data_IF_617228766780
#
_entry.id   IF_617228766780
#
_cell.length_a   1.000
_cell.length_b   1.000
_cell.length_c   1.000
_cell.angle_alpha   90.00
_cell.angle_beta   90.00
_cell.angle_gamma   90.00
#
_symmetry.space_group_name_H-M   'P 1'
#
loop_
_entity.id
_entity.type
_entity.pdbx_description
1 polymer ?
#
# COMPACT_ATOMS: atom_id res chain seq x y z
N UNK A 1 -2.13 29.86 15.92
CA UNK A 1 -0.84 30.05 16.24
C UNK A 1 0.21 29.50 15.77
N UNK A 2 0.25 28.16 16.17
CA UNK A 2 1.01 26.85 15.65
C UNK A 2 1.45 26.73 14.36
N UNK A 3 0.12 27.03 13.76
CA UNK A 3 0.45 26.56 11.94
C UNK A 3 0.69 27.69 11.30
N UNK A 4 0.71 28.97 11.65
CA UNK A 4 1.36 30.36 10.97
C UNK A 4 2.65 30.49 10.67
N UNK A 5 3.36 30.09 11.96
CA UNK A 5 5.22 29.60 11.82
C UNK A 5 5.56 29.35 10.68
N UNK A 6 4.90 27.83 10.50
CA UNK A 6 5.15 26.85 9.63
C UNK A 6 4.92 27.60 7.95
N UNK A 7 3.83 27.69 8.15
CA UNK A 7 3.03 28.40 6.99
C UNK A 7 3.75 29.39 6.33
N UNK A 8 4.32 30.62 6.95
CA UNK A 8 5.26 32.08 6.34
C UNK A 8 6.49 31.24 6.14
N UNK A 9 6.66 30.32 6.59
CA UNK A 9 8.26 29.08 5.94
C UNK A 9 8.18 28.96 4.76
N UNK A 10 6.86 28.26 4.35
CA UNK A 10 6.65 27.14 3.16
C UNK A 10 5.77 28.18 1.80
N UNK A 11 5.40 28.87 2.44
CA UNK A 11 4.05 29.13 1.40
C UNK A 11 5.28 29.97 0.72
N UNK A 12 4.38 30.12 -1.25
CA UNK A 12 5.08 30.57 -2.32
C UNK A 12 6.58 30.13 -2.25
N UNK A 13 6.68 29.46 -2.13
CA UNK A 13 8.33 29.02 -1.79
C UNK A 13 8.18 27.65 -2.26
N UNK A 14 9.35 26.98 -3.44
CA UNK A 14 9.49 25.55 -3.99
C UNK A 14 10.47 25.19 -3.29
N UNK A 15 10.02 23.73 -2.89
CA UNK A 15 10.53 23.25 -2.08
C UNK A 15 11.13 21.37 -2.77
N UNK A 16 12.19 20.50 -2.37
CA UNK A 16 12.23 19.37 -3.00
C UNK A 16 11.75 18.52 -2.01
N UNK A 17 11.13 17.42 -2.34
CA UNK A 17 10.30 16.56 -1.31
C UNK A 17 10.86 14.95 -2.31
N UNK A 18 11.28 14.19 -1.35
CA UNK A 18 10.82 12.69 -1.22
C UNK A 18 9.83 11.87 -1.21
N UNK A 19 9.02 10.92 -2.04
CA UNK A 19 8.17 10.67 -1.40
C UNK A 19 8.33 9.65 -0.66
N UNK A 20 7.69 8.99 0.65
CA UNK A 20 7.79 8.59 1.56
C UNK A 20 6.93 7.56 1.56
N UNK A 21 5.28 7.56 0.99
CA UNK A 21 4.33 6.72 0.77
C UNK A 21 3.41 7.07 0.21
N UNK A 22 2.43 6.11 -0.93
CA UNK A 22 1.24 7.08 -1.16
C UNK A 22 -0.24 6.02 -1.03
N UNK A 23 -1.26 7.03 -0.47
CA UNK A 23 -2.36 6.31 0.01
C UNK A 23 -3.61 7.14 -0.92
N UNK A 24 -4.45 6.25 -1.48
CA UNK A 24 -4.91 7.03 -2.29
C UNK A 24 -4.48 7.56 -3.40
N UNK A 25 -5.53 8.96 -3.06
CA UNK A 25 -4.64 10.41 -3.48
C UNK A 25 -3.85 11.35 -3.05
N UNK A 26 -3.13 10.81 -1.68
CA UNK A 26 -2.59 11.32 -1.07
C UNK A 26 -1.31 11.16 -1.21
N UNK A 27 -0.25 11.93 -1.24
CA UNK A 27 1.21 11.65 -1.51
C UNK A 27 1.78 12.72 -0.08
N UNK A 28 2.36 11.08 0.72
CA UNK A 28 3.50 11.91 2.03
C UNK A 28 5.02 11.90 1.65
N UNK A 29 5.02 12.49 2.12
CA UNK A 29 6.94 12.80 1.90
C UNK A 29 7.70 13.11 2.73
N UNK A 30 8.97 13.00 2.83
CA UNK A 30 9.98 13.36 4.04
C UNK A 30 10.99 12.67 3.23
N UNK A 31 12.21 13.00 3.44
CA UNK A 31 12.30 14.95 3.55
C UNK A 31 11.68 15.91 3.26
N UNK A 32 11.05 17.18 3.42
CA UNK A 32 11.23 17.86 2.22
C UNK A 32 12.09 18.79 2.67
N UNK A 33 12.42 19.68 2.14
CA UNK A 33 14.12 20.65 1.84
C UNK A 33 13.82 21.62 0.72
N UNK A 34 13.97 22.73 1.14
CA UNK A 34 14.43 24.31 0.66
C UNK A 34 16.04 24.31 0.28
N UNK A 35 15.79 23.79 -1.28
CA UNK A 35 16.69 24.32 -2.20
C UNK A 35 17.23 25.11 -2.72
N UNK A 36 18.48 25.77 -2.69
CA UNK A 36 18.89 27.03 -3.26
C UNK A 36 19.66 26.66 -4.40
N UNK A 37 19.40 26.61 -5.60
CA UNK A 37 20.47 26.00 -7.11
C UNK A 37 21.55 27.93 -6.89
N UNK A 38 23.17 27.31 -7.14
CA UNK A 38 23.96 27.98 -7.73
C UNK A 38 24.23 28.08 -8.64
N UNK A 39 23.58 28.60 -9.95
CA UNK A 39 23.97 27.84 -11.16
C UNK A 39 25.41 27.99 -11.46
N UNK A 40 25.97 29.42 -11.67
CA UNK A 40 27.53 29.65 -11.48
C UNK A 40 28.45 28.45 -11.08
N UNK A 41 28.00 28.00 -9.87
CA UNK A 41 29.30 26.97 -9.15
C UNK A 41 28.51 25.47 -9.43
N UNK A 42 27.35 25.15 -10.49
CA UNK A 42 26.74 23.66 -10.52
C UNK A 42 26.42 23.37 -9.44
N UNK A 43 25.99 23.97 -7.93
CA UNK A 43 26.08 23.57 -6.78
C UNK A 43 24.81 24.07 -6.29
N UNK A 44 24.25 23.32 -4.90
CA UNK A 44 22.96 23.41 -4.54
C UNK A 44 23.38 23.34 -3.16
N UNK A 45 22.55 24.55 -2.60
CA UNK A 45 22.79 24.57 -1.00
C UNK A 45 21.27 24.22 -0.34
N UNK A 46 20.99 23.42 0.64
CA UNK A 46 20.50 23.13 1.41
C UNK A 46 20.14 23.96 2.63
N UNK A 47 18.86 25.14 2.62
CA UNK A 47 18.67 25.90 3.20
C UNK A 47 18.15 25.58 4.61
N UNK A 48 16.93 24.60 4.46
CA UNK A 48 16.22 24.47 5.64
C UNK A 48 15.66 22.61 5.34
N UNK A 49 15.07 21.94 6.33
CA UNK A 49 14.33 20.94 6.00
C UNK A 49 13.04 20.93 7.05
N UNK A 50 11.60 20.93 6.33
CA UNK A 50 10.70 21.62 7.30
C UNK A 50 10.45 20.57 8.40
N UNK A 51 10.72 18.98 7.93
CA UNK A 51 10.67 18.24 9.49
C UNK A 51 11.64 19.24 10.87
N UNK A 52 12.78 19.31 10.53
CA UNK A 52 13.33 19.72 11.57
C UNK A 52 12.83 21.30 11.68
N UNK A 53 12.66 22.07 11.22
CA UNK A 53 11.62 22.88 11.58
C UNK A 53 9.94 23.00 12.71
N UNK A 54 10.08 21.81 11.83
CA UNK A 54 8.32 21.89 13.18
C UNK A 54 9.26 21.37 14.45
N UNK A 55 10.66 20.20 14.38
CA UNK A 55 10.76 19.81 15.59
C UNK A 55 11.15 20.86 16.65
N UNK A 56 12.29 21.99 15.77
CA UNK A 56 13.02 22.25 16.42
C UNK A 56 12.22 23.93 17.41
N UNK A 57 10.62 24.03 16.61
CA UNK A 57 9.93 24.73 17.17
C UNK A 57 8.86 24.48 18.18
N UNK A 58 8.75 23.01 18.53
CA UNK A 58 8.29 22.04 19.02
C UNK A 58 6.46 22.31 18.98
N UNK A 59 6.23 22.27 17.75
CA UNK A 59 4.86 22.54 16.86
C UNK A 59 4.85 20.67 16.50
N UNK A 60 5.94 19.98 16.60
CA UNK A 60 5.67 18.73 16.38
C UNK A 60 6.73 17.66 17.04
N UNK A 61 6.40 16.51 17.00
CA UNK A 61 6.99 15.53 17.48
C UNK A 61 7.74 13.78 16.69
N UNK A 62 8.65 13.69 16.89
CA UNK A 62 8.75 12.27 16.70
C UNK A 62 7.80 11.36 16.40
N UNK A 63 7.73 10.69 15.76
CA UNK A 63 6.62 9.68 15.23
C UNK A 63 7.15 8.71 14.52
N UNK A 64 7.97 7.89 14.38
CA UNK A 64 8.49 6.81 14.15
C UNK A 64 7.43 5.81 13.42
N UNK A 65 6.55 5.68 13.75
CA UNK A 65 6.06 4.36 13.60
C UNK A 65 4.21 5.04 12.33
N UNK A 66 4.45 6.76 12.46
CA UNK A 66 3.27 6.51 11.83
C UNK A 66 2.82 6.14 10.32
N UNK A 67 3.85 5.79 9.62
CA UNK A 67 4.15 5.14 8.26
C UNK A 67 3.44 3.94 7.99
N UNK A 68 3.80 2.88 9.16
CA UNK A 68 3.24 1.56 8.71
C UNK A 68 1.74 2.01 9.53
N UNK A 69 1.58 2.87 10.12
CA UNK A 69 0.18 2.82 11.09
C UNK A 69 -0.72 3.38 9.71
N UNK A 70 -0.39 4.35 9.17
CA UNK A 70 -0.85 4.86 7.93
C UNK A 70 -1.60 4.41 7.28
N UNK A 71 -0.48 3.22 7.15
CA UNK A 71 -0.65 2.22 5.86
C UNK A 71 -1.43 0.78 6.23
N UNK A 72 -1.43 0.47 7.34
CA UNK A 72 -2.61 -0.39 7.96
C UNK A 72 -3.92 0.14 7.94
N UNK A 73 -3.83 1.39 8.31
CA UNK A 73 -5.13 2.34 8.61
C UNK A 73 -5.96 2.46 7.20
N UNK A 74 -5.35 2.61 6.58
CA UNK A 74 -5.26 2.65 5.19
C UNK A 74 -5.83 1.02 4.27
N UNK A 75 -5.09 0.26 4.76
CA UNK A 75 -5.48 -1.51 4.10
C UNK A 75 -6.97 -1.95 4.87
N UNK A 76 -7.17 -2.14 6.19
CA UNK A 76 -8.53 -1.51 6.88
C UNK A 76 -9.19 -1.16 5.99
N UNK A 77 -9.35 0.18 5.88
CA UNK A 77 -10.60 1.13 5.14
C UNK A 77 -10.97 0.82 3.53
N UNK A 78 -10.35 0.17 2.62
CA UNK A 78 -9.80 -0.27 1.90
C UNK A 78 -10.36 -1.77 1.81
N UNK A 79 -10.48 -2.68 2.46
CA UNK A 79 -10.82 -3.68 2.73
C UNK A 79 -11.95 -3.99 2.96
N UNK A 80 -13.52 -4.06 1.88
CA UNK A 80 -14.75 -4.18 1.99
C UNK A 80 -14.94 -5.16 3.26
N UNK A 81 -15.83 -4.82 4.41
CA UNK A 81 -16.50 -5.87 4.97
C UNK A 81 -17.23 -7.01 4.51
N UNK A 82 -16.54 -8.23 3.87
CA UNK A 82 -17.54 -8.67 3.28
C UNK A 82 -16.90 -10.06 3.67
N UNK A 83 -17.35 -10.43 4.30
CA UNK A 83 -17.85 -11.85 4.55
C UNK A 83 -18.81 -12.42 3.67
N UNK A 84 -18.11 -12.64 2.46
CA UNK A 84 -18.79 -13.31 1.44
C UNK A 84 -18.78 -14.72 1.66
N UNK A 85 -19.69 -15.08 2.58
CA UNK A 85 -20.00 -16.74 1.88
C UNK A 85 -19.35 -17.34 0.90
N UNK A 86 -19.12 -17.92 0.38
CA UNK A 86 -18.85 -18.72 -1.26
C UNK A 86 -20.04 -19.12 -1.17
N UNK A 87 -20.91 -19.04 -2.46
CA UNK A 87 -22.00 -19.45 -2.96
C UNK A 87 -21.00 -21.03 -3.12
N UNK A 88 -22.10 -21.77 -2.82
CA UNK A 88 -22.10 -23.22 -3.06
C UNK A 88 -22.14 -23.30 -4.74
N UNK A 89 -21.16 -24.09 -5.87
CA UNK A 89 -21.11 -24.65 -6.63
C UNK A 89 -22.42 -25.63 -7.13
N UNK A 90 -23.18 -25.41 -7.84
CA UNK A 90 -24.33 -25.67 -8.42
C UNK A 90 -23.68 -27.11 -8.80
N UNK A 91 -24.51 -28.02 -8.32
CA UNK A 91 -23.99 -29.71 -8.66
C UNK A 91 -24.68 -29.95 -10.10
N UNK A 92 -23.59 -30.65 -10.71
CA UNK A 92 -24.40 -30.76 -12.05
C UNK A 92 -25.95 -31.22 -11.73
N UNK A 93 -26.53 -31.87 -13.44
CA UNK A 93 -28.04 -32.33 -13.05
C UNK A 93 -27.58 -33.64 -13.29
N UNK A 94 -27.81 -34.37 -11.99
CA UNK A 94 -28.14 -35.94 -12.58
C UNK A 94 -29.06 -36.27 -13.75
N UNK A 95 -28.71 -36.68 -15.08
CA UNK A 95 -29.11 -37.22 -16.24
C UNK A 95 -29.26 -39.33 -15.98
N UNK A 96 -30.58 -39.53 -15.59
CA UNK A 96 -31.33 -41.10 -15.03
C UNK A 96 -30.84 -41.43 -16.20
N UNK A 97 -30.47 -43.00 -16.78
CA UNK A 97 -30.53 -43.94 -17.76
C UNK A 97 -29.61 -45.44 -17.04
N UNK A 98 -30.36 -45.97 -16.06
CA UNK A 98 -29.85 -47.10 -15.76
C UNK A 98 -29.60 -48.06 -17.30
N UNK A 99 -28.28 -48.75 -17.22
CA UNK A 99 -28.78 -49.89 -18.55
C UNK A 99 -27.44 -50.98 -17.68
N UNK A 100 -27.65 -51.93 -17.50
CA UNK A 100 -27.02 -53.08 -16.77
C UNK A 100 -26.23 -54.15 -17.81
N UNK A 101 -25.02 -54.50 -17.23
CA UNK A 101 -24.08 -55.19 -17.93
C UNK A 101 -22.75 -55.66 -16.71
N UNK A 102 -22.95 -56.78 -16.07
CA UNK A 102 -21.92 -57.72 -15.49
C UNK A 102 -20.55 -58.04 -16.33
N UNK A 103 -19.77 -58.04 -15.03
CA UNK A 103 -17.92 -58.10 -15.66
C UNK A 103 -17.81 -59.23 -16.06
N UNK A 104 -16.81 -59.42 -16.56
CA UNK A 104 -15.66 -60.47 -17.19
C UNK A 104 -14.44 -60.41 -16.98
N UNK A 105 -13.97 -61.69 -16.27
CA UNK A 105 -12.65 -61.41 -15.52
C UNK A 105 -12.36 -62.49 -16.77
N UNK A 106 -11.12 -62.57 -17.07
CA UNK A 106 -9.98 -63.29 -18.43
C UNK A 106 -8.99 -63.34 -17.45
N UNK A 107 -8.95 -64.49 -16.19
CA UNK A 107 -7.40 -65.29 -16.29
C UNK A 107 -6.54 -65.95 -17.34
N UNK A 108 -5.59 -65.72 -17.81
CA UNK A 108 -4.55 -66.15 -18.64
C UNK A 108 -4.24 -67.34 -17.93
N UNK A 109 -4.18 -68.88 -18.64
CA UNK A 109 -3.57 -69.91 -17.66
C UNK A 109 -2.29 -70.36 -19.12
N UNK A 110 -1.42 -70.49 -18.37
CA UNK A 110 -0.15 -70.79 -19.04
C UNK A 110 -0.29 -72.48 -19.27
N UNK A 111 0.37 -73.14 -20.34
CA UNK A 111 0.15 -74.67 -20.33
C UNK A 111 2.12 -74.97 -19.96
N UNK A 112 2.28 -76.33 -19.93
CA UNK A 112 3.11 -77.50 -19.85
C UNK A 112 3.94 -77.68 -20.43
#
# INVERSE_FOLDING_TARGET
KVSRCINDKIRGKPHEAKIAVVLGNTIWVDPVIRVTKLQDLKTSINEYNIRSEILSTGLGVDNPEHIQELEKLFNEAELPHEKKEKPALLHPPTDGRNEEAEPVEQNVSNPA
#
